data_IF_816161173706
#
_entry.id   IF_816161173706
#
_cell.length_a   1.000
_cell.length_b   1.000
_cell.length_c   1.000
_cell.angle_alpha   90.00
_cell.angle_beta   90.00
_cell.angle_gamma   90.00
#
_symmetry.space_group_name_H-M   'P 1'
#
loop_
_entity.id
_entity.type
_entity.pdbx_description
1 polymer ?
#
# COMPACT_ATOMS: atom_id res chain seq x y z
N UNK A 1 4.26 0.22 15.10
CA UNK A 1 3.84 -0.49 14.06
C UNK A 1 2.93 -2.21 14.01
N UNK A 2 2.26 -1.65 12.78
CA UNK A 2 1.52 -2.96 13.08
C UNK A 2 1.76 -3.94 12.43
N UNK A 3 1.74 -5.28 13.17
CA UNK A 3 2.28 -6.18 13.28
C UNK A 3 2.31 -7.03 12.32
N UNK A 4 1.25 -7.09 11.13
CA UNK A 4 1.16 -7.48 9.91
C UNK A 4 1.70 -6.70 9.19
N UNK A 5 1.89 -5.81 8.83
CA UNK A 5 2.39 -5.15 7.88
C UNK A 5 4.04 -5.03 7.95
N UNK A 6 4.73 -4.88 9.12
CA UNK A 6 5.91 -5.69 9.34
C UNK A 6 6.28 -6.89 8.83
N UNK A 7 5.83 -7.63 9.21
CA UNK A 7 5.84 -9.32 8.58
C UNK A 7 5.79 -9.32 7.29
N UNK A 8 4.64 -8.70 6.61
CA UNK A 8 4.65 -8.17 5.06
C UNK A 8 5.26 -7.20 4.41
N UNK A 9 6.27 -6.39 5.23
CA UNK A 9 7.39 -6.23 4.09
C UNK A 9 8.70 -6.47 4.87
N UNK A 10 8.90 -7.06 5.59
CA UNK A 10 10.22 -7.73 5.38
C UNK A 10 10.61 -8.92 4.19
N UNK A 11 9.48 -9.45 4.08
CA UNK A 11 9.79 -10.37 3.19
C UNK A 11 9.49 -10.38 1.45
N UNK A 12 9.09 -9.31 1.59
CA UNK A 12 9.12 -8.49 0.04
C UNK A 12 10.56 -8.33 -0.44
N UNK A 13 11.04 -8.95 -2.01
CA UNK A 13 11.84 -8.83 -2.89
C UNK A 13 12.51 -7.33 -2.67
N UNK A 14 13.54 -6.86 -2.91
CA UNK A 14 14.12 -5.86 -3.45
C UNK A 14 13.31 -4.49 -4.26
N UNK A 15 12.96 -5.49 -5.54
CA UNK A 15 12.12 -4.65 -6.58
C UNK A 15 10.54 -4.49 -5.97
N UNK A 16 9.91 -5.35 -5.08
CA UNK A 16 8.76 -5.22 -4.47
C UNK A 16 8.12 -3.98 -3.92
N UNK A 17 6.78 -3.69 -4.33
CA UNK A 17 6.11 -2.23 -3.92
C UNK A 17 5.20 -2.96 -2.98
N UNK A 18 5.54 -2.05 -1.75
CA UNK A 18 3.98 -2.40 -0.92
C UNK A 18 2.76 -1.22 -1.14
N UNK A 19 1.65 -1.64 -1.52
CA UNK A 19 0.58 -0.54 -2.03
C UNK A 19 -0.45 -0.68 -1.10
N UNK A 20 -0.57 0.64 -0.14
CA UNK A 20 -1.37 0.98 1.01
C UNK A 20 -2.72 1.36 0.34
N UNK A 21 -3.92 0.35 0.38
CA UNK A 21 -5.15 0.56 -0.33
C UNK A 21 -5.66 1.93 0.66
N UNK A 22 -5.65 2.14 1.96
CA UNK A 22 -5.93 3.29 2.40
C UNK A 22 -5.33 3.21 4.33
N UNK A 23 -4.84 4.38 4.35
CA UNK A 23 -3.99 4.75 5.26
C UNK A 23 -4.81 5.16 6.25
N UNK A 24 -6.15 5.54 6.47
CA UNK A 24 -7.06 6.06 7.42
C UNK A 24 -6.62 8.14 7.89
N UNK A 25 -5.88 8.07 6.99
CA UNK A 25 -4.84 9.53 7.15
C UNK A 25 -4.16 9.45 8.12
N UNK A 26 -3.48 8.07 8.46
CA UNK A 26 -2.05 8.00 9.57
C UNK A 26 -0.89 7.58 8.34
N UNK A 27 -0.52 8.38 7.42
CA UNK A 27 0.55 8.29 6.63
C UNK A 27 1.59 7.11 6.93
N UNK A 28 1.98 7.28 7.95
CA UNK A 28 3.48 6.84 8.84
C UNK A 28 3.14 4.98 8.96
N UNK A 29 2.22 5.05 8.66
CA UNK A 29 2.15 3.38 9.34
C UNK A 29 2.67 2.67 8.40
N UNK A 30 2.34 2.38 7.30
CA UNK A 30 3.24 1.62 6.63
C UNK A 30 3.99 2.56 5.61
N UNK A 31 4.07 3.43 5.33
CA UNK A 31 5.04 4.23 4.80
C UNK A 31 6.72 4.52 5.59
N UNK A 32 6.66 4.59 6.51
CA UNK A 32 8.06 4.34 7.22
C UNK A 32 8.61 2.64 7.63
N UNK A 33 7.77 1.94 7.49
CA UNK A 33 8.22 0.80 7.34
C UNK A 33 8.92 0.47 5.54
N UNK A 34 7.82 0.55 4.53
CA UNK A 34 8.59 0.54 3.30
C UNK A 34 9.88 1.38 3.12
N UNK A 35 9.83 2.77 3.78
CA UNK A 35 11.18 3.13 3.78
C UNK A 35 12.48 2.59 4.65
N UNK A 36 11.82 1.99 5.56
CA UNK A 36 13.09 0.89 6.21
C UNK A 36 13.45 -0.13 5.63
N UNK A 37 12.72 -0.90 4.84
CA UNK A 37 12.76 -1.93 3.86
C UNK A 37 13.57 -1.70 3.11
N UNK A 38 13.07 -0.42 2.12
CA UNK A 38 14.24 0.20 1.34
C UNK A 38 13.22 -0.47 0.44
N UNK A 39 11.93 -0.59 0.04
CA UNK A 39 10.90 -1.13 -0.97
C UNK A 39 10.08 0.08 -1.55
N UNK A 40 9.88 0.09 -2.63
CA UNK A 40 9.06 0.86 -2.99
C UNK A 40 7.50 1.11 -2.42
N UNK A 41 6.70 2.59 -2.28
CA UNK A 41 5.57 2.93 -1.64
C UNK A 41 4.67 3.14 -2.44
N UNK A 42 3.81 3.02 -2.70
CA UNK A 42 2.68 3.55 -3.12
C UNK A 42 1.00 3.49 -1.99
N UNK A 43 0.47 5.00 -2.34
CA UNK A 43 -1.27 4.65 -2.13
C UNK A 43 -1.57 5.80 -3.06
N UNK A 44 -3.05 6.31 -2.63
CA UNK A 44 -3.45 7.04 -2.97
C UNK A 44 -2.97 8.44 -3.12
N UNK A 45 -2.86 8.96 -4.26
CA UNK A 45 -2.13 9.98 -4.63
C UNK A 45 -3.66 11.42 -4.76
N UNK A 46 -5.23 10.98 -5.03
CA UNK A 46 -6.24 11.33 -5.43
C UNK A 46 -7.17 11.48 -4.25
N UNK A 47 -6.78 11.43 -2.88
CA UNK A 47 -8.00 10.91 -1.81
C UNK A 47 -9.26 11.49 -2.01
N UNK A 48 -9.74 12.19 -2.89
CA UNK A 48 -11.10 12.70 -3.60
C UNK A 48 -11.97 11.84 -3.88
N UNK A 49 -11.11 10.67 -4.95
CA UNK A 49 -11.69 8.95 -5.08
C UNK A 49 -11.57 8.02 -4.58
N UNK A 50 -11.61 8.29 -3.39
CA UNK A 50 -12.11 7.43 -2.22
C UNK A 50 -13.20 7.76 -1.66
N UNK A 51 -14.36 7.14 -1.28
CA UNK A 51 -15.57 6.76 -0.98
C UNK A 51 -15.74 6.37 0.51
N UNK A 52 -15.93 7.10 1.53
CA UNK A 52 -16.59 6.13 2.39
C UNK A 52 -17.96 5.97 2.49
N UNK A 53 -18.48 4.94 3.02
CA UNK A 53 -19.72 4.52 3.19
C UNK A 53 -20.80 4.40 4.26
N UNK A 54 -19.88 5.09 5.16
CA UNK A 54 -20.57 4.88 6.69
C UNK A 54 -19.52 5.66 7.47
N UNK A 55 -19.66 5.72 8.91
CA UNK A 55 -18.96 6.04 10.07
C UNK A 55 -19.04 4.89 11.13
N UNK A 56 -18.05 3.96 11.31
CA UNK A 56 -18.36 2.94 12.46
C UNK A 56 -17.30 3.04 13.27
N UNK A 57 -18.16 3.15 14.24
CA UNK A 57 -17.65 3.36 15.78
C UNK A 57 -16.26 1.64 16.24
N UNK A 58 -15.39 2.23 17.11
CA UNK A 58 -14.44 1.73 16.90
C UNK A 58 -15.03 0.70 18.44
N UNK A 59 -14.75 -0.80 18.43
CA UNK A 59 -15.50 -1.69 19.14
C UNK A 59 -15.35 -1.49 21.05
N UNK A 60 -14.41 -1.18 20.90
CA UNK A 60 -13.51 -0.63 22.24
C UNK A 60 -14.22 0.45 23.08
N UNK A 61 -13.36 1.69 22.33
CA UNK A 61 -13.56 2.95 22.50
C UNK A 61 -14.61 3.55 22.21
N UNK A 62 -15.64 3.05 21.43
CA UNK A 62 -16.88 3.68 20.97
C UNK A 62 -17.02 5.48 20.82
N UNK A 63 -15.70 5.43 19.92
CA UNK A 63 -15.82 6.62 18.75
C UNK A 63 -15.71 6.17 18.08
N UNK A 64 -16.03 7.39 16.77
CA UNK A 64 -15.54 7.22 15.20
C UNK A 64 -14.28 6.69 14.81
N UNK A 65 -13.89 5.92 14.08
CA UNK A 65 -12.51 5.42 13.54
C UNK A 65 -12.48 4.90 12.13
N UNK A 66 -11.80 5.83 10.92
CA UNK A 66 -11.83 5.02 9.69
C UNK A 66 -11.61 3.92 9.54
N UNK A 67 -10.92 3.05 10.16
CA UNK A 67 -10.24 1.99 9.79
C UNK A 67 -11.74 0.90 9.86
N UNK A 68 -12.33 1.30 10.35
CA UNK A 68 -13.94 0.10 10.63
C UNK A 68 -14.82 0.53 9.77
N UNK A 69 -14.74 2.02 8.92
CA UNK A 69 -15.73 2.05 7.79
C UNK A 69 -15.47 0.93 6.39
N UNK A 70 -16.30 1.07 5.65
CA UNK A 70 -16.36 1.00 4.14
C UNK A 70 -16.15 1.65 2.98
N UNK A 71 -15.19 1.19 2.45
CA UNK A 71 -14.62 2.27 1.42
C UNK A 71 -14.80 1.68 0.15
N UNK A 72 -15.06 2.46 -0.98
CA UNK A 72 -14.79 2.24 -2.82
C UNK A 72 -14.12 3.02 -3.08
N UNK A 73 -13.44 1.95 -4.10
CA UNK A 73 -11.93 2.67 -4.69
C UNK A 73 -12.14 2.87 -6.38
N UNK A 74 -11.75 4.58 -6.71
CA UNK A 74 -11.64 4.75 -7.94
C UNK A 74 -10.89 3.43 -8.99
N UNK A 75 -11.56 2.58 -10.19
CA UNK A 75 -11.07 1.69 -10.53
C UNK A 75 -9.98 2.17 -11.94
N UNK A 76 -10.10 3.53 -11.82
CA UNK A 76 -9.06 4.12 -13.11
C UNK A 76 -7.68 4.64 -12.18
N UNK A 77 -8.08 5.30 -11.36
CA UNK A 77 -6.89 5.35 -10.17
C UNK A 77 -6.42 4.31 -9.99
N UNK A 78 -6.61 3.54 -9.12
CA UNK A 78 -6.33 2.11 -9.08
C UNK A 78 -5.38 1.60 -10.22
N UNK A 79 -5.98 1.28 -11.10
CA UNK A 79 -5.36 0.74 -12.40
C UNK A 79 -4.04 2.03 -12.84
N UNK A 80 -4.40 3.27 -12.33
CA UNK A 80 -2.92 4.03 -12.94
C UNK A 80 -1.60 4.07 -11.75
N UNK A 81 -1.85 3.49 -10.42
CA UNK A 81 -1.15 3.70 -9.68
C UNK A 81 -0.51 2.20 -9.54
N UNK A 82 -1.26 1.28 -10.27
CA UNK A 82 -0.67 -0.31 -10.46
C UNK A 82 0.27 -0.18 -11.65
N UNK A 83 -0.08 0.64 -12.68
CA UNK A 83 0.80 0.91 -14.06
C UNK A 83 2.15 1.17 -13.23
N UNK A 84 2.24 2.63 -12.24
CA UNK A 84 3.42 2.76 -11.86
C UNK A 84 4.15 1.74 -10.88
N UNK A 85 3.48 1.17 -10.00
CA UNK A 85 3.72 -0.29 -8.92
C UNK A 85 4.79 -1.09 -10.24
N UNK A 86 4.11 -1.73 -11.44
CA UNK A 86 4.48 -2.35 -12.36
C UNK A 86 5.29 -1.61 -13.56
N UNK A 87 5.97 -0.50 -13.76
CA UNK A 87 6.61 0.16 -14.21
C UNK A 87 8.26 0.06 -13.11
N UNK A 88 7.99 0.42 -11.77
CA UNK A 88 9.04 0.07 -10.97
C UNK A 88 9.61 -0.85 -10.85
N UNK A 89 8.74 -1.87 -10.90
CA UNK A 89 9.31 -3.82 -10.73
C UNK A 89 9.79 -4.23 -12.25
N UNK A 90 9.40 -3.80 -13.31
CA UNK A 90 10.04 -4.37 -14.72
C UNK A 90 11.44 -3.47 -15.18
N UNK A 91 11.80 -1.94 -14.30
CA UNK A 91 12.56 -1.55 -14.60
C UNK A 91 13.91 -1.55 -13.43
N UNK A 92 13.59 -2.40 -12.02
CA UNK A 92 14.26 -2.94 -10.95
C UNK A 92 15.48 -3.35 -11.65
N UNK A 93 16.56 -2.94 -11.37
CA UNK A 93 18.03 -4.02 -11.59
C UNK A 93 18.02 -5.46 -11.49
N UNK A 94 17.55 -5.67 -10.17
CA UNK A 94 17.43 -7.22 -9.31
C UNK A 94 16.20 -7.91 -9.84
N UNK A 95 15.11 -7.05 -10.70
CA UNK A 95 13.91 -8.15 -10.80
C UNK A 95 14.89 -8.32 -12.20
N UNK A 96 15.20 -7.55 -13.26
CA UNK A 96 15.82 -7.79 -14.38
C UNK A 96 16.89 -8.93 -14.68
N UNK A 97 17.82 -8.86 -13.57
CA UNK A 97 18.75 -9.67 -13.33
C UNK A 97 18.05 -11.46 -12.88
N UNK A 98 17.55 -10.79 -11.94
CA UNK A 98 16.63 -12.84 -11.68
C UNK A 98 15.60 -13.25 -12.79
N UNK A 99 14.82 -12.45 -13.61
CA UNK A 99 14.58 -13.27 -14.62
C UNK A 99 15.24 -13.74 -15.76
N UNK A 100 16.26 -12.95 -15.79
CA UNK A 100 17.45 -13.24 -17.37
C UNK A 100 17.94 -14.94 -16.74
N UNK A 101 18.28 -14.93 -15.06
CA UNK A 101 18.95 -16.30 -14.58
C UNK A 101 18.32 -17.88 -14.76
N UNK A 102 16.50 -17.24 -14.44
CA UNK A 102 15.86 -18.26 -15.00
C UNK A 102 15.60 -18.84 -16.75
N UNK A 103 15.99 -18.56 -17.48
CA UNK A 103 16.09 -18.25 -18.29
C UNK A 103 17.18 -19.33 -19.32
#
# INVERSE_FOLDING_TARGET
MHGAGLTHGFFLPDWGVLFELYNCGDVHCYHDIARLRGVKYITWEKTELLASHNETLHPTLKTPHGKFNDYSFNVEEFLRLMKNALYHVRNHQSYRRHFRDEL
#
